data_IF_357245052086
#
_entry.id   IF_357245052086
#
_cell.length_a   1.000
_cell.length_b   1.000
_cell.length_c   1.000
_cell.angle_alpha   90.00
_cell.angle_beta   90.00
_cell.angle_gamma   90.00
#
_symmetry.space_group_name_H-M   'P 1'
#
loop_
_entity.id
_entity.type
_entity.pdbx_description
1 polymer ?
#
# COMPACT_ATOMS: atom_id res chain seq x y z
N UNK A 1 -9.92 3.96 -8.62
CA UNK A 1 -8.80 4.14 -7.74
C UNK A 1 -7.90 2.97 -7.60
N UNK A 2 -7.04 2.79 -8.60
CA UNK A 2 -6.14 1.43 -8.60
C UNK A 2 -5.68 1.08 -6.93
N UNK A 3 -5.64 0.46 -5.86
CA UNK A 3 -5.52 -0.49 -4.79
C UNK A 3 -3.81 -0.41 -4.43
N UNK A 4 -2.93 -0.46 -5.28
CA UNK A 4 -1.74 -0.34 -5.44
C UNK A 4 -1.40 1.24 -5.22
N UNK A 5 -2.61 1.71 -6.07
CA UNK A 5 -1.86 3.34 -6.15
C UNK A 5 -2.82 4.14 -4.89
N UNK A 6 -3.32 3.62 -4.25
CA UNK A 6 -3.85 4.10 -2.93
C UNK A 6 -2.92 3.33 -1.80
N UNK A 7 -1.89 2.43 -1.88
CA UNK A 7 -0.80 1.78 -1.27
C UNK A 7 0.12 2.74 -1.12
N UNK A 8 0.81 3.23 -2.55
CA UNK A 8 1.78 4.43 -2.91
C UNK A 8 1.25 5.69 -2.57
N UNK A 9 -0.21 6.44 -2.26
CA UNK A 9 -0.30 7.10 -1.35
C UNK A 9 -0.16 7.06 -0.28
N UNK A 10 -0.64 6.46 0.22
CA UNK A 10 -0.82 5.84 1.85
C UNK A 10 1.05 6.19 2.35
N UNK A 11 1.82 5.54 1.57
CA UNK A 11 3.39 5.30 1.85
C UNK A 11 3.69 6.99 1.97
N UNK A 12 3.89 7.50 0.79
CA UNK A 12 4.03 8.75 0.40
C UNK A 12 3.69 10.01 1.77
N UNK A 13 2.03 10.06 1.80
CA UNK A 13 1.19 10.94 2.93
C UNK A 13 2.24 10.51 4.01
N UNK A 14 2.29 9.28 4.74
CA UNK A 14 2.98 8.97 6.11
C UNK A 14 4.38 9.16 5.77
N UNK A 15 4.81 9.50 4.89
CA UNK A 15 6.57 9.12 5.00
C UNK A 15 7.15 7.89 5.44
N UNK A 16 6.47 7.40 4.75
CA UNK A 16 7.47 5.71 5.26
C UNK A 16 7.99 4.98 3.98
N UNK A 17 8.95 4.02 4.28
CA UNK A 17 10.17 3.53 3.49
C UNK A 17 8.83 1.99 2.50
N UNK A 18 9.08 1.64 1.57
CA UNK A 18 8.72 0.17 1.09
C UNK A 18 9.28 -0.88 2.54
N UNK A 19 10.28 -0.76 3.12
CA UNK A 19 10.30 -1.45 3.95
C UNK A 19 9.63 -1.51 5.25
N UNK A 20 9.23 -0.26 5.74
CA UNK A 20 8.20 0.04 6.21
C UNK A 20 7.06 -0.77 6.00
N UNK A 21 6.39 -0.45 4.83
CA UNK A 21 4.95 -0.50 4.65
C UNK A 21 5.24 -2.27 3.99
N UNK A 22 6.22 -3.05 3.90
CA UNK A 22 6.14 -3.93 4.19
C UNK A 22 6.00 -4.74 5.15
N UNK A 23 6.72 -4.13 6.32
CA UNK A 23 6.32 -4.83 7.84
C UNK A 23 4.85 -4.40 8.27
N UNK A 24 4.34 -3.23 8.16
CA UNK A 24 2.72 -3.22 8.19
C UNK A 24 2.32 -4.17 7.68
N UNK A 25 2.45 -4.59 6.25
CA UNK A 25 1.62 -5.37 5.50
C UNK A 25 1.99 -6.69 5.84
N UNK A 26 3.26 -7.18 6.58
CA UNK A 26 3.48 -8.80 7.19
C UNK A 26 3.87 -9.77 5.85
N UNK A 27 4.52 -8.87 4.79
CA UNK A 27 4.83 -9.45 3.41
C UNK A 27 6.52 -9.24 3.33
N UNK A 28 7.53 -9.82 2.39
CA UNK A 28 8.73 -8.96 2.17
C UNK A 28 8.87 -8.01 1.44
N UNK A 29 9.69 -7.03 1.50
CA UNK A 29 10.23 -5.47 1.14
C UNK A 29 9.59 -6.19 -0.75
N UNK A 30 10.79 -7.34 -1.16
CA UNK A 30 10.56 -7.40 -2.51
C UNK A 30 9.01 -7.33 -3.09
N UNK A 31 8.01 -7.70 -2.70
CA UNK A 31 6.91 -7.93 -2.89
C UNK A 31 6.34 -6.87 -2.65
N UNK A 32 6.03 -5.87 -1.78
CA UNK A 32 5.61 -4.34 -2.31
C UNK A 32 6.38 -3.99 -3.41
N UNK A 33 7.99 -3.86 -3.24
CA UNK A 33 8.76 -3.30 -4.37
C UNK A 33 7.76 -3.46 -5.75
N UNK A 34 7.58 -5.21 -6.04
CA UNK A 34 7.41 -5.53 -7.16
C UNK A 34 5.60 -5.18 -7.37
N UNK A 35 4.76 -4.66 -6.45
CA UNK A 35 3.88 -4.84 -7.10
C UNK A 35 3.40 -2.61 -7.04
N UNK A 36 4.33 -1.67 -6.21
CA UNK A 36 4.44 -0.68 -6.48
C UNK A 36 5.19 -0.52 -7.88
N UNK A 37 5.98 -1.06 -8.62
CA UNK A 37 6.66 -0.74 -9.78
C UNK A 37 6.15 -1.30 -10.53
N UNK A 38 4.73 -2.03 -10.79
CA UNK A 38 4.10 -3.04 -11.61
C UNK A 38 4.46 -3.78 -11.97
N UNK A 39 5.29 -4.97 -11.59
CA UNK A 39 5.86 -6.12 -11.67
C UNK A 39 5.06 -7.26 -11.60
N UNK A 40 4.22 -7.38 -10.45
CA UNK A 40 3.40 -8.00 -10.40
C UNK A 40 2.22 -7.65 -9.59
N UNK A 41 0.96 -8.45 -9.78
CA UNK A 41 -0.29 -8.03 -8.83
C UNK A 41 -0.56 -8.75 -7.61
N UNK A 42 -1.49 -7.86 -6.69
CA UNK A 42 -1.50 -9.01 -5.24
C UNK A 42 -2.18 -9.81 -5.29
N UNK A 43 -1.90 -11.04 -5.27
CA UNK A 43 -3.05 -12.04 -4.59
C UNK A 43 -4.71 -11.53 -3.90
N UNK A 44 -5.51 -12.65 -4.00
CA UNK A 44 -6.59 -12.49 -3.79
C UNK A 44 -6.13 -12.15 -2.32
N UNK A 45 -5.74 -13.00 -1.05
CA UNK A 45 -5.39 -12.82 0.36
C UNK A 45 -4.83 -11.38 0.07
N UNK A 46 -3.68 -11.54 -0.28
CA UNK A 46 -2.86 -10.16 -0.41
C UNK A 46 -3.69 -8.74 -0.46
N UNK A 47 -4.61 -8.69 -1.25
CA UNK A 47 -5.88 -7.57 -1.86
C UNK A 47 -6.39 -7.70 -0.60
N UNK A 48 -6.98 -8.62 0.18
CA UNK A 48 -7.97 -8.52 1.79
C UNK A 48 -6.75 -7.72 2.62
N UNK A 49 -5.73 -8.04 2.58
CA UNK A 49 -4.62 -7.43 4.09
C UNK A 49 -4.84 -6.27 3.77
N UNK A 50 -4.62 -5.66 2.20
CA UNK A 50 -4.32 -4.44 1.49
C UNK A 50 -5.46 -3.74 2.04
N UNK A 51 -6.36 -4.00 1.44
CA UNK A 51 -8.15 -3.53 1.64
C UNK A 51 -8.10 -2.98 2.85
N UNK A 52 -8.04 -4.06 3.84
CA UNK A 52 -8.00 -4.26 5.62
C UNK A 52 -7.28 -3.30 6.15
N UNK A 53 -6.07 -2.91 5.91
CA UNK A 53 -5.26 -2.12 5.57
C UNK A 53 -5.18 -0.61 5.77
N UNK A 54 -5.67 -0.27 4.10
CA UNK A 54 -5.89 0.99 4.06
C UNK A 54 -7.54 1.23 4.70
N UNK A 55 -8.01 0.31 4.71
CA UNK A 55 -9.79 0.75 5.40
C UNK A 55 -9.25 1.14 7.15
N UNK A 56 -8.54 0.58 7.63
CA UNK A 56 -8.40 0.92 9.15
C UNK A 56 -7.28 2.49 8.78
N UNK A 57 -6.16 2.56 8.08
CA UNK A 57 -5.69 3.87 7.96
C UNK A 57 -5.97 4.76 7.40
N UNK A 58 -7.22 5.22 7.48
CA UNK A 58 -7.93 5.93 6.75
C UNK A 58 -7.13 7.40 5.73
N UNK A 59 -7.10 6.67 4.42
CA UNK A 59 -6.28 7.88 3.39
C UNK A 59 -7.47 9.03 3.62
N UNK A 60 -7.39 9.40 4.82
CA UNK A 60 -8.47 11.44 4.27
C UNK A 60 -7.91 11.64 3.37
N UNK A 61 -8.96 11.75 1.96
CA UNK A 61 -8.64 12.72 0.88
C UNK A 61 -8.24 13.99 1.42
N UNK A 62 -7.63 14.54 2.11
CA UNK A 62 -7.25 15.76 2.95
C UNK A 62 -6.92 16.68 2.29
N UNK A 63 -7.04 17.43 1.76
CA UNK A 63 -7.59 18.97 1.27
C UNK A 63 -5.98 19.09 -0.15
N UNK A 64 -6.96 19.05 -1.60
CA UNK A 64 -6.22 19.62 -2.81
C UNK A 64 -6.90 20.77 -2.43
N UNK A 65 -6.90 21.89 -2.27
CA UNK A 65 -7.16 23.48 -2.40
C UNK A 65 -6.35 23.59 -3.18
#
# INVERSE_FOLDING_TARGET
>A
MDMIKQLELYRLENRITQVELAKDLKVAFSTVSRWLNGKTKPNKIQQYHIGKFLGKNRVSPRNWK
#
